data_IF_466000355102
#
_entry.id   IF_466000355102
#
_cell.length_a   1.000
_cell.length_b   1.000
_cell.length_c   1.000
_cell.angle_alpha   90.00
_cell.angle_beta   90.00
_cell.angle_gamma   90.00
#
_symmetry.space_group_name_H-M   'P 1'
#
loop_
_entity.id
_entity.type
_entity.pdbx_description
1 polymer ?
#
# COMPACT_ATOMS: atom_id res chain seq x y z
N UNK A 1 37.17 -6.77 10.67
CA UNK A 1 36.77 -8.10 11.56
C UNK A 1 36.70 -8.82 10.65
N UNK A 2 35.66 -9.13 9.39
CA UNK A 2 35.68 -10.41 8.75
C UNK A 2 37.28 -11.47 8.32
N UNK A 3 37.76 -10.20 7.63
CA UNK A 3 39.10 -10.77 6.67
C UNK A 3 40.25 -11.62 8.35
N UNK A 4 40.24 -10.47 9.37
CA UNK A 4 40.96 -10.49 10.22
C UNK A 4 40.56 -11.48 10.84
N UNK A 5 38.92 -12.09 10.74
CA UNK A 5 38.63 -13.41 11.64
C UNK A 5 39.04 -14.79 10.77
N UNK A 6 38.95 -14.36 9.44
CA UNK A 6 39.35 -15.82 8.55
C UNK A 6 40.82 -16.25 8.38
N UNK A 7 41.90 -14.97 8.56
CA UNK A 7 42.94 -14.74 8.67
C UNK A 7 43.57 -15.83 10.45
N UNK A 8 43.21 -15.22 11.25
CA UNK A 8 42.76 -15.99 12.26
C UNK A 8 42.71 -17.59 12.41
N UNK A 9 41.68 -17.75 11.71
CA UNK A 9 41.24 -19.47 11.60
C UNK A 9 42.12 -20.41 10.65
N UNK A 10 42.59 -19.46 9.70
CA UNK A 10 43.48 -19.96 8.78
C UNK A 10 44.90 -19.40 8.51
N UNK A 11 46.14 -20.43 9.12
CA UNK A 11 47.35 -19.51 9.57
C UNK A 11 48.34 -19.35 8.15
N UNK A 12 47.94 -19.97 7.33
CA UNK A 12 48.42 -19.45 5.79
C UNK A 12 47.79 -19.37 4.94
N UNK A 13 46.43 -18.42 4.98
CA UNK A 13 45.89 -17.66 4.34
C UNK A 13 45.42 -16.33 4.52
N UNK A 14 46.41 -15.83 3.28
CA UNK A 14 46.12 -14.86 2.70
C UNK A 14 45.50 -14.32 1.83
N UNK A 15 44.18 -13.73 2.01
CA UNK A 15 43.50 -13.20 1.19
C UNK A 15 43.16 -11.37 0.79
N UNK A 16 43.58 -11.08 0.00
CA UNK A 16 42.64 -9.28 -0.54
C UNK A 16 41.39 -9.58 0.04
N UNK A 17 40.89 -8.14 0.15
CA UNK A 17 39.46 -7.60 0.51
C UNK A 17 39.10 -8.04 -0.79
N UNK A 18 38.97 -8.11 -2.30
CA UNK A 18 38.70 -7.81 -3.73
C UNK A 18 38.46 -9.62 -4.02
N UNK A 19 39.21 -10.55 -3.16
CA UNK A 19 38.85 -11.44 -3.52
C UNK A 19 37.97 -12.56 -2.45
N UNK A 20 37.64 -11.49 -1.67
CA UNK A 20 36.68 -12.24 -0.44
C UNK A 20 35.31 -11.61 -1.17
N UNK A 21 35.52 -10.16 -1.34
CA UNK A 21 34.42 -9.56 -1.70
C UNK A 21 33.53 -10.82 -3.36
N UNK A 22 34.54 -11.13 -4.61
CA UNK A 22 34.54 -11.73 -5.26
C UNK A 22 34.15 -13.50 -5.08
N UNK A 23 34.51 -13.74 -3.57
CA UNK A 23 34.04 -15.33 -3.23
C UNK A 23 32.39 -15.27 -3.21
N UNK A 24 33.05 -14.11 -2.18
CA UNK A 24 31.25 -13.58 -1.56
C UNK A 24 30.01 -13.43 -2.71
N UNK A 25 30.73 -13.01 -3.84
CA UNK A 25 29.71 -12.68 -5.17
C UNK A 25 29.48 -13.70 -5.95
N UNK A 26 30.44 -14.44 -6.14
CA UNK A 26 30.27 -15.38 -7.59
C UNK A 26 30.48 -16.89 -6.94
N UNK A 27 31.19 -16.97 -6.12
CA UNK A 27 30.97 -18.60 -5.51
C UNK A 27 29.79 -18.76 -4.54
N UNK A 28 29.88 -17.94 -3.45
CA UNK A 28 28.41 -17.72 -2.21
C UNK A 28 27.30 -16.95 -2.82
N UNK A 29 26.52 -16.64 -4.26
CA UNK A 29 25.83 -15.82 -4.63
C UNK A 29 25.19 -14.93 -4.01
N UNK A 30 26.29 -14.37 -2.75
CA UNK A 30 25.65 -13.40 -2.09
C UNK A 30 25.75 -11.51 -2.92
N UNK A 31 24.61 -10.92 -2.59
CA UNK A 31 24.68 -9.41 -3.49
C UNK A 31 24.47 -8.96 -2.03
N UNK A 32 24.74 -7.68 -2.34
CA UNK A 32 24.83 -6.29 -1.51
C UNK A 32 23.26 -5.82 -1.90
N UNK A 33 22.28 -5.97 -0.75
CA UNK A 33 20.78 -5.40 -0.33
C UNK A 33 20.71 -4.25 0.63
N UNK A 34 20.09 -3.25 0.23
CA UNK A 34 19.42 -2.57 1.30
C UNK A 34 18.25 -3.55 2.60
N UNK A 35 19.28 -2.99 3.60
CA UNK A 35 18.42 -3.82 4.88
C UNK A 35 17.29 -2.97 5.13
N UNK A 36 16.26 -4.08 5.21
CA UNK A 36 14.51 -3.57 5.77
C UNK A 36 14.13 -3.55 7.51
N UNK A 37 13.33 -2.77 7.70
CA UNK A 37 13.44 -2.94 8.87
C UNK A 37 12.08 -3.80 9.21
N UNK A 38 12.17 -4.44 9.74
CA UNK A 38 10.86 -5.76 10.52
C UNK A 38 10.51 -5.49 11.94
N UNK A 39 9.43 -5.98 12.57
CA UNK A 39 9.10 -5.93 14.01
C UNK A 39 9.34 -7.76 14.08
N UNK A 40 10.36 -7.53 15.31
CA UNK A 40 10.72 -8.93 15.74
C UNK A 40 8.96 -9.82 15.88
N UNK A 41 8.07 -9.42 16.49
CA UNK A 41 6.79 -10.08 16.59
C UNK A 41 6.39 -10.31 15.15
N UNK A 42 6.76 -10.36 14.16
CA UNK A 42 6.14 -10.61 12.61
C UNK A 42 6.43 -12.19 12.81
N UNK A 43 7.74 -12.82 13.16
CA UNK A 43 7.87 -13.68 13.11
C UNK A 43 7.75 -15.39 14.34
N UNK A 44 6.92 -14.50 15.41
CA UNK A 44 6.05 -15.16 16.83
C UNK A 44 5.64 -15.85 16.09
N UNK A 45 5.52 -17.11 17.13
CA UNK A 45 4.87 -18.32 17.04
C UNK A 45 3.10 -18.04 16.51
N UNK A 46 2.50 -17.26 17.92
CA UNK A 46 1.75 -16.72 17.98
C UNK A 46 1.10 -15.87 16.95
N UNK A 47 1.94 -15.47 16.11
CA UNK A 47 1.50 -14.64 15.28
C UNK A 47 1.27 -15.28 13.52
N UNK A 48 2.49 -16.58 13.27
CA UNK A 48 2.12 -17.33 12.59
C UNK A 48 0.73 -18.31 12.79
N UNK A 49 0.79 -18.70 13.75
CA UNK A 49 -0.47 -19.77 14.09
C UNK A 49 -1.62 -18.74 13.80
N UNK A 50 -1.70 -17.50 14.28
CA UNK A 50 -3.16 -16.48 14.09
C UNK A 50 -3.18 -16.43 12.36
N UNK A 51 -1.83 -16.17 11.65
CA UNK A 51 -2.41 -16.46 10.01
C UNK A 51 -2.38 -17.88 9.76
N UNK A 52 -2.06 -18.40 10.03
CA UNK A 52 -2.85 -19.90 9.79
C UNK A 52 -4.08 -19.68 9.73
N UNK A 53 -4.47 -19.66 11.17
CA UNK A 53 -5.98 -20.01 11.31
C UNK A 53 -6.97 -19.06 10.29
N UNK A 54 -6.45 -17.43 10.08
CA UNK A 54 -7.16 -17.01 9.67
C UNK A 54 -7.30 -17.15 8.03
N UNK A 55 -5.98 -17.80 7.71
CA UNK A 55 -6.43 -18.49 6.21
C UNK A 55 -7.33 -19.62 5.65
N UNK A 56 -7.20 -20.37 7.17
CA UNK A 56 -8.26 -21.38 6.98
C UNK A 56 -9.08 -21.16 6.57
N UNK A 57 -9.60 -20.55 7.69
CA UNK A 57 -11.38 -19.96 7.31
C UNK A 57 -11.23 -18.84 6.30
N UNK A 58 -10.28 -18.37 5.57
CA UNK A 58 -10.66 -17.92 4.65
C UNK A 58 -10.91 -18.66 3.46
N UNK A 59 -10.18 -19.57 3.40
CA UNK A 59 -10.17 -21.04 2.17
C UNK A 59 -11.56 -21.80 2.24
N UNK A 60 -12.15 -22.19 3.65
CA UNK A 60 -13.30 -22.53 3.58
C UNK A 60 -14.59 -22.26 3.76
N UNK A 61 -14.66 -20.38 3.53
CA UNK A 61 -15.50 -19.59 2.70
C UNK A 61 -15.21 -19.51 1.29
N UNK A 62 -14.49 -20.16 1.11
CA UNK A 62 -14.40 -20.32 -0.87
C UNK A 62 -13.34 -19.03 -1.20
N UNK A 63 -12.13 -18.30 -0.28
CA UNK A 63 -12.00 -16.61 -0.62
C UNK A 63 -10.71 -17.82 -1.16
N UNK A 64 -10.57 -16.63 -2.95
CA UNK A 64 -9.03 -17.27 -3.31
C UNK A 64 -8.65 -16.13 -4.01
N UNK A 65 -7.60 -16.11 -3.62
CA UNK A 65 -6.97 -14.43 -4.00
C UNK A 65 -6.21 -14.62 -5.36
N UNK A 66 -6.26 -15.56 -6.18
CA UNK A 66 -5.44 -15.95 -7.35
C UNK A 66 -7.03 -15.45 -8.36
N UNK A 67 -8.53 -15.63 -7.74
CA UNK A 67 -9.55 -16.28 -8.56
C UNK A 67 -11.05 -14.91 -7.85
N UNK A 68 -11.14 -14.41 -7.14
CA UNK A 68 -12.36 -14.11 -6.18
C UNK A 68 -11.86 -12.81 -5.71
N UNK A 69 -11.00 -11.98 -5.48
CA UNK A 69 -10.66 -11.21 -4.43
C UNK A 69 -10.13 -10.15 -5.04
N UNK A 70 -11.01 -8.62 -5.07
CA UNK A 70 -10.43 -7.06 -4.91
C UNK A 70 -9.41 -6.69 -3.58
N UNK A 71 -8.72 -6.39 -3.77
CA UNK A 71 -7.47 -5.92 -2.50
C UNK A 71 -7.38 -4.40 -2.80
N UNK A 72 -7.89 -3.87 -1.51
CA UNK A 72 -8.13 -2.20 -1.52
C UNK A 72 -6.91 -1.77 -0.75
N UNK A 73 -6.40 -1.14 -1.02
CA UNK A 73 -5.26 -0.05 0.12
C UNK A 73 -5.05 1.56 0.24
N UNK A 74 -4.25 1.66 0.88
CA UNK A 74 -3.75 3.49 1.23
C UNK A 74 -2.09 3.40 0.97
N UNK A 75 -1.39 4.27 -0.02
CA UNK A 75 -0.02 4.57 0.22
C UNK A 75 -0.30 5.89 0.42
N UNK A 76 0.63 6.10 1.14
CA UNK A 76 1.34 7.48 1.42
C UNK A 76 2.22 8.29 0.52
N UNK A 77 2.41 9.38 -0.53
CA UNK A 77 3.73 9.30 -1.45
C UNK A 77 4.10 10.69 -0.78
N UNK A 78 4.95 10.79 -0.16
CA UNK A 78 5.96 11.99 0.24
C UNK A 78 5.91 12.63 -1.38
N UNK A 79 6.08 14.20 -1.14
CA UNK A 79 6.55 14.79 -2.76
C UNK A 79 7.82 15.08 -2.73
N UNK A 80 8.42 14.48 -1.57
CA UNK A 80 9.85 14.68 -1.45
C UNK A 80 10.56 13.25 -1.65
N UNK A 81 9.99 12.34 -1.70
CA UNK A 81 10.20 10.82 -1.94
C UNK A 81 11.28 10.80 -2.94
N UNK A 82 12.30 10.25 -2.40
CA UNK A 82 13.70 10.02 -3.64
C UNK A 82 13.83 8.33 -3.61
N UNK A 83 14.82 8.17 -4.35
CA UNK A 83 15.80 7.09 -3.91
C UNK A 83 16.31 7.34 -3.12
N UNK A 84 16.73 5.98 -2.39
CA UNK A 84 18.14 6.24 -1.61
C UNK A 84 19.63 6.18 -2.06
N UNK A 85 19.83 5.61 -3.26
CA UNK A 85 21.07 5.49 -3.72
C UNK A 85 21.11 6.84 -5.17
N UNK A 86 22.38 6.73 -5.35
CA UNK A 86 22.14 7.71 -6.74
C UNK A 86 23.77 7.59 -7.01
N UNK A 87 23.95 8.05 -8.24
CA UNK A 87 25.16 7.63 -8.98
C UNK A 87 26.17 9.25 -9.08
N UNK A 88 26.78 9.44 -9.10
CA UNK A 88 27.89 10.56 -8.97
C UNK A 88 28.90 9.82 -9.75
N UNK A 89 30.36 11.05 -10.33
CA UNK A 89 31.28 10.85 -10.74
C UNK A 89 32.20 10.00 -10.06
N UNK A 90 32.89 9.15 -9.87
CA UNK A 90 34.42 8.98 -9.13
C UNK A 90 34.78 10.09 -8.65
N UNK A 91 35.08 10.17 -7.11
CA UNK A 91 35.46 11.28 -6.14
C UNK A 91 34.48 12.37 -6.06
N UNK A 92 33.52 12.73 -6.47
CA UNK A 92 32.57 13.09 -6.44
C UNK A 92 31.08 12.80 -5.45
N UNK A 93 30.92 13.30 -4.52
CA UNK A 93 29.78 13.49 -3.64
C UNK A 93 28.37 13.02 -4.28
N UNK A 94 27.47 12.50 -4.01
CA UNK A 94 26.35 11.63 -5.17
C UNK A 94 25.30 13.41 -4.40
N UNK A 95 25.11 14.55 -4.39
CA UNK A 95 24.54 15.17 -3.54
C UNK A 95 22.82 15.37 -4.60
N UNK A 96 22.27 15.62 -3.71
CA UNK A 96 20.61 15.97 -4.19
C UNK A 96 20.18 17.45 -3.72
N UNK A 97 19.61 18.17 -4.50
CA UNK A 97 19.03 19.42 -4.12
C UNK A 97 17.75 19.04 -3.57
N UNK A 98 17.49 19.34 -2.42
CA UNK A 98 16.18 19.16 -1.83
C UNK A 98 15.54 20.55 -1.73
N UNK A 99 14.00 20.81 -1.74
CA UNK A 99 13.42 22.11 -1.69
C UNK A 99 13.40 22.52 0.03
N UNK A 100 13.79 23.70 0.37
CA UNK A 100 13.94 23.80 1.82
C UNK A 100 12.03 24.12 2.66
N UNK A 101 11.08 23.70 1.31
CA UNK A 101 9.54 24.19 1.76
C UNK A 101 9.37 22.26 2.37
N UNK A 102 8.74 22.63 3.43
CA UNK A 102 7.95 21.16 3.80
C UNK A 102 7.34 20.78 2.52
N UNK A 103 7.48 19.23 2.37
CA UNK A 103 7.10 18.43 1.22
C UNK A 103 5.67 18.26 1.78
N UNK A 104 4.32 17.66 0.60
CA UNK A 104 2.95 17.24 1.13
C UNK A 104 3.27 15.71 0.84
N UNK A 105 2.35 15.43 2.07
CA UNK A 105 1.95 13.78 1.55
C UNK A 105 1.10 13.66 0.69
N UNK A 106 0.90 13.38 -0.31
CA UNK A 106 -0.11 12.51 -1.00
C UNK A 106 -0.22 11.21 -1.30
N UNK A 107 -1.84 11.30 -0.99
CA UNK A 107 -2.67 10.00 -0.41
C UNK A 107 -3.14 9.60 -1.43
N UNK A 108 -2.88 8.07 -2.10
CA UNK A 108 -3.84 7.46 -2.74
C UNK A 108 -3.80 6.35 -2.26
N UNK A 109 -5.60 6.01 -2.83
CA UNK A 109 -6.28 4.56 -2.27
C UNK A 109 -6.21 4.01 -3.87
N UNK A 110 -6.11 2.73 -3.95
CA UNK A 110 -6.15 1.91 -4.92
C UNK A 110 -6.61 0.83 -4.89
N UNK A 111 -7.14 -0.22 -5.95
CA UNK A 111 -7.54 -1.68 -5.63
C UNK A 111 -7.02 -2.46 -6.82
N UNK A 112 -6.68 -3.51 -6.73
CA UNK A 112 -6.06 -4.69 -7.76
C UNK A 112 -6.67 -5.60 -7.62
N UNK A 113 -7.10 -6.68 -8.52
CA UNK A 113 -7.56 -7.82 -8.62
C UNK A 113 -6.75 -8.92 -9.27
N UNK A 114 -7.09 -9.78 -9.28
CA UNK A 114 -6.51 -11.25 -10.67
C UNK A 114 -6.52 -10.53 -11.47
N UNK A 115 -7.29 -10.42 -12.01
CA UNK A 115 -7.53 -9.79 -13.44
C UNK A 115 -6.46 -8.57 -13.72
N UNK A 116 -5.79 -7.87 -12.86
CA UNK A 116 -4.97 -6.93 -13.07
C UNK A 116 -5.72 -5.70 -12.20
N UNK A 117 -5.11 -4.08 -12.44
CA UNK A 117 -5.37 -2.73 -11.45
C UNK A 117 -6.76 -2.41 -11.88
N UNK A 118 -8.04 -2.44 -10.76
CA UNK A 118 -9.24 -1.60 -11.15
C UNK A 118 -9.29 -0.29 -11.44
N UNK A 119 -8.59 0.68 -10.29
CA UNK A 119 -8.73 1.86 -9.93
C UNK A 119 -7.82 2.18 -9.11
N UNK A 120 -7.24 3.23 -9.45
CA UNK A 120 -6.66 4.17 -8.66
C UNK A 120 -6.79 5.45 -8.07
N UNK A 121 -7.15 6.42 -7.01
CA UNK A 121 -7.49 7.50 -7.13
C UNK A 121 -6.83 8.14 -6.02
N UNK A 122 -6.46 9.33 -6.47
CA UNK A 122 -5.88 10.54 -4.94
C UNK A 122 -7.11 11.02 -3.93
N UNK A 123 -6.76 11.05 -3.01
CA UNK A 123 -7.33 11.64 -1.68
C UNK A 123 -6.94 12.66 -2.23
N UNK A 124 -8.45 13.50 -2.32
CA UNK A 124 -8.50 14.95 -2.11
C UNK A 124 -8.56 15.83 -0.58
N UNK A 125 -8.23 16.57 0.07
CA UNK A 125 -9.11 17.33 1.17
C UNK A 125 -10.16 17.43 0.80
N UNK A 126 -11.46 17.01 1.90
CA UNK A 126 -12.47 17.67 1.82
C UNK A 126 -12.75 18.98 2.16
N UNK A 127 -13.91 19.84 1.02
CA UNK A 127 -14.06 20.85 1.24
C UNK A 127 -14.76 21.10 2.62
N UNK A 128 -15.49 22.52 3.23
CA UNK A 128 -15.95 22.76 4.15
C UNK A 128 -17.62 21.99 3.67
N UNK A 129 -18.13 22.04 2.42
CA UNK A 129 -19.59 21.88 2.01
C UNK A 129 -19.70 20.31 2.00
N UNK A 130 -18.35 19.72 1.58
CA UNK A 130 -17.94 18.09 1.97
C UNK A 130 -18.42 17.64 3.03
N UNK A 131 -17.79 18.49 4.21
CA UNK A 131 -17.66 18.01 5.32
C UNK A 131 -19.48 18.32 5.85
N UNK A 132 -19.82 19.00 5.71
CA UNK A 132 -21.19 19.15 5.81
C UNK A 132 -22.02 18.22 5.47
N UNK A 133 -22.15 17.77 4.11
CA UNK A 133 -23.04 16.44 3.12
C UNK A 133 -22.71 15.33 3.97
N UNK A 134 -21.41 15.27 4.78
CA UNK A 134 -20.57 14.17 5.19
C UNK A 134 -21.23 14.03 6.74
N UNK A 135 -21.81 15.10 7.58
CA UNK A 135 -22.25 14.98 8.74
C UNK A 135 -23.45 15.13 8.46
N UNK A 136 -24.54 14.95 7.21
CA UNK A 136 -25.74 14.80 7.33
C UNK A 136 -26.09 13.45 6.83
N UNK A 137 -24.82 13.03 5.53
CA UNK A 137 -24.93 11.50 5.15
C UNK A 137 -24.59 10.46 6.23
N UNK A 138 -23.33 10.88 6.87
CA UNK A 138 -22.94 9.85 7.71
C UNK A 138 -23.11 10.23 9.07
N UNK A 139 -24.36 10.31 9.37
CA UNK A 139 -24.98 10.54 10.97
C UNK A 139 -24.53 9.19 11.75
N UNK A 140 -23.23 9.89 12.41
CA UNK A 140 -23.29 8.04 13.54
C UNK A 140 -24.82 8.15 14.61
N UNK A 141 -24.98 7.26 14.70
CA UNK A 141 -25.71 6.78 15.75
C UNK A 141 -25.38 7.08 16.99
N UNK A 142 -26.04 7.83 18.15
CA UNK A 142 -25.79 8.44 19.01
C UNK A 142 -25.33 7.93 20.07
N UNK A 143 -23.85 7.98 20.39
CA UNK A 143 -23.66 7.43 21.13
C UNK A 143 -23.93 7.73 22.84
N UNK A 144 -24.19 6.81 23.90
CA UNK A 144 -24.25 8.04 25.04
C UNK A 144 -23.31 8.39 25.65
N UNK A 145 -23.57 9.92 25.81
CA UNK A 145 -22.85 10.80 26.47
C UNK A 145 -22.65 10.54 27.70
N UNK A 146 -20.94 11.08 27.63
CA UNK A 146 -20.79 11.02 28.97
C UNK A 146 -20.74 12.41 29.38
N UNK A 147 -21.40 12.68 30.25
CA UNK A 147 -21.98 14.21 31.19
C UNK A 147 -20.57 14.99 31.38
N UNK A 148 -20.47 16.11 30.80
CA UNK A 148 -19.14 17.04 30.87
C UNK A 148 -19.63 18.27 30.16
N UNK A 149 -20.78 19.33 30.71
CA UNK A 149 -21.06 20.39 29.82
C UNK A 149 -20.14 21.69 30.46
N UNK A 150 -19.57 22.26 29.07
CA UNK A 150 -19.33 23.56 29.64
C UNK A 150 -18.82 23.98 27.84
N UNK A 151 -20.25 25.21 27.92
CA UNK A 151 -20.23 26.13 26.89
C UNK A 151 -18.88 26.92 26.01
N UNK A 152 -18.18 26.37 25.08
CA UNK A 152 -17.38 27.51 24.71
C UNK A 152 -17.79 27.64 23.07
N UNK A 153 -18.34 28.91 22.79
CA UNK A 153 -18.30 29.70 21.20
C UNK A 153 -17.05 28.88 20.54
N UNK A 154 -17.82 29.25 19.68
CA UNK A 154 -17.67 29.31 18.14
C UNK A 154 -16.17 29.02 17.53
N UNK A 155 -15.10 28.11 17.72
CA UNK A 155 -13.96 27.75 16.84
C UNK A 155 -14.62 26.93 15.35
N UNK A 156 -13.87 27.47 14.18
CA UNK A 156 -14.00 26.69 13.15
C UNK A 156 -13.46 25.94 13.41
N UNK A 157 -14.21 24.35 13.13
CA UNK A 157 -13.82 23.34 13.00
C UNK A 157 -12.36 23.37 11.74
N UNK A 158 -11.30 22.55 12.88
CA UNK A 158 -10.06 22.34 11.61
C UNK A 158 -10.77 21.35 10.65
N UNK A 159 -10.44 21.60 9.33
CA UNK A 159 -10.74 20.57 8.34
C UNK A 159 -10.07 19.65 8.44
N UNK A 160 -10.72 18.52 8.88
CA UNK A 160 -9.74 17.13 8.93
C UNK A 160 -8.75 16.66 8.00
N UNK A 161 -7.58 16.18 8.80
CA UNK A 161 -6.51 16.12 7.64
C UNK A 161 -6.62 14.65 7.85
N UNK A 162 -6.58 14.06 6.84
CA UNK A 162 -6.40 12.49 6.61
C UNK A 162 -7.67 11.99 5.91
N UNK A 163 -7.57 10.78 5.70
CA UNK A 163 -8.60 9.58 4.60
C UNK A 163 -9.82 9.61 5.79
N UNK A 164 -11.16 9.80 5.35
CA UNK A 164 -12.21 9.36 6.06
C UNK A 164 -12.69 8.28 5.34
N UNK A 165 -13.91 7.92 6.21
CA UNK A 165 -14.59 6.74 5.66
C UNK A 165 -15.46 6.66 4.27
N UNK A 166 -15.88 8.41 4.51
CA UNK A 166 -16.37 8.76 2.98
C UNK A 166 -15.40 8.64 1.90
N UNK A 167 -14.30 9.12 2.05
CA UNK A 167 -13.23 9.00 0.83
C UNK A 167 -13.63 7.30 0.34
N UNK A 168 -13.36 6.59 1.15
CA UNK A 168 -12.89 5.45 0.74
C UNK A 168 -14.50 4.44 0.42
N UNK A 169 -15.74 4.93 0.94
CA UNK A 169 -16.92 4.42 0.51
C UNK A 169 -16.86 5.08 -1.20
N UNK A 170 -16.86 6.48 -1.31
CA UNK A 170 -16.95 6.65 -2.85
C UNK A 170 -16.30 6.38 -3.70
N UNK A 171 -14.79 6.06 -3.17
CA UNK A 171 -13.74 5.16 -3.94
C UNK A 171 -14.29 3.56 -4.41
N UNK A 172 -14.88 3.46 -3.73
CA UNK A 172 -15.28 1.55 -3.25
C UNK A 172 -17.12 1.97 -4.44
N UNK A 173 -17.68 3.20 -4.57
CA UNK A 173 -18.68 2.86 -5.25
C UNK A 173 -18.13 2.74 -6.45
N UNK A 174 -17.13 3.61 -6.71
CA UNK A 174 -16.41 3.63 -8.11
C UNK A 174 -15.95 2.24 -9.04
N UNK A 175 -15.27 1.97 -7.90
CA UNK A 175 -14.76 0.38 -8.28
C UNK A 175 -15.78 -0.72 -8.37
N UNK A 176 -16.69 -0.45 -7.77
CA UNK A 176 -18.00 -1.48 -8.03
C UNK A 176 -18.63 -1.43 -8.93
N UNK A 177 -19.24 0.03 -9.42
CA UNK A 177 -19.74 0.03 -10.75
C UNK A 177 -18.92 -0.86 -11.71
N UNK A 178 -17.36 -0.42 -11.82
CA UNK A 178 -16.77 -0.59 -12.91
C UNK A 178 -16.89 -2.39 -13.07
N UNK A 179 -16.88 -3.30 -11.69
CA UNK A 179 -16.83 -4.67 -11.20
C UNK A 179 -18.11 -4.95 -11.72
N UNK A 180 -19.18 -4.31 -11.88
CA UNK A 180 -20.71 -4.48 -12.49
C UNK A 180 -20.66 -4.26 -13.43
N UNK A 181 -19.94 -3.46 -14.64
CA UNK A 181 -19.79 -3.24 -15.39
C UNK A 181 -19.56 -4.59 -16.26
N UNK A 182 -18.64 -5.53 -15.69
CA UNK A 182 -17.34 -6.36 -16.70
C UNK A 182 -18.07 -7.54 -15.77
N UNK A 183 -19.30 -7.48 -15.17
CA UNK A 183 -19.75 -8.85 -14.75
C UNK A 183 -19.10 -10.04 -13.84
N UNK A 184 -18.61 -9.09 -12.91
CA UNK A 184 -17.57 -9.37 -11.65
C UNK A 184 -18.49 -9.17 -10.11
N UNK A 185 -19.49 -9.80 -10.29
CA UNK A 185 -20.60 -10.17 -9.30
C UNK A 185 -19.93 -11.22 -8.15
N UNK A 186 -20.11 -11.29 -6.81
CA UNK A 186 -19.39 -11.99 -5.70
C UNK A 186 -18.54 -12.11 -5.42
N UNK A 187 -17.12 -10.84 -5.82
CA UNK A 187 -16.40 -10.79 -5.33
C UNK A 187 -15.25 -10.72 -3.73
N UNK A 188 -14.93 -11.10 -3.08
CA UNK A 188 -14.33 -10.79 -1.24
C UNK A 188 -13.61 -9.55 -1.98
N UNK A 189 -13.96 -8.45 -0.71
CA UNK A 189 -13.37 -7.30 -0.76
C UNK A 189 -12.45 -7.23 0.36
N UNK A 190 -11.02 -7.37 0.23
CA UNK A 190 -10.09 -7.86 0.90
C UNK A 190 -9.63 -6.48 1.16
N UNK A 191 -9.68 -5.87 2.52
CA UNK A 191 -8.75 -4.34 3.00
C UNK A 191 -8.32 -4.73 4.25
N UNK A 192 -7.02 -3.73 4.19
CA UNK A 192 -6.44 -3.95 5.87
C UNK A 192 -7.36 -3.96 6.79
N UNK A 193 -6.44 -4.19 7.96
CA UNK A 193 -7.07 -4.04 9.47
C UNK A 193 -7.58 -2.64 9.99
N UNK A 194 -7.26 -1.41 9.13
CA UNK A 194 -7.48 -0.05 9.42
C UNK A 194 -9.04 0.04 10.01
N UNK A 195 -8.63 1.26 11.25
CA UNK A 195 -9.99 1.21 12.00
C UNK A 195 -11.70 1.75 11.59
N UNK A 196 -10.67 2.86 9.87
CA UNK A 196 -11.88 3.34 9.28
C UNK A 196 -12.44 1.84 8.46
N UNK A 197 -11.92 0.75 7.69
CA UNK A 197 -12.25 0.05 6.97
C UNK A 197 -13.87 -0.75 7.55
N UNK A 198 -13.59 -0.95 9.10
CA UNK A 198 -14.05 -1.21 9.60
C UNK A 198 -15.40 -0.40 9.90
N UNK A 199 -15.93 0.59 9.59
CA UNK A 199 -17.25 1.44 9.80
C UNK A 199 -18.01 0.80 9.33
N UNK A 200 -19.23 1.12 9.84
CA UNK A 200 -20.34 0.59 9.34
C UNK A 200 -20.73 0.70 7.68
N UNK A 201 -20.33 2.23 7.26
CA UNK A 201 -20.96 2.77 6.09
C UNK A 201 -19.95 1.98 5.29
N UNK A 202 -18.36 1.42 5.29
CA UNK A 202 -17.51 0.88 4.19
C UNK A 202 -18.29 -0.42 4.24
N UNK A 203 -18.23 -1.13 5.32
CA UNK A 203 -19.06 -2.28 5.33
C UNK A 203 -20.55 -2.64 4.96
N UNK A 204 -21.25 -1.54 4.94
CA UNK A 204 -23.17 -2.07 4.52
C UNK A 204 -22.64 -0.91 3.09
N UNK A 205 -21.74 -0.48 2.90
CA UNK A 205 -22.03 -0.22 1.39
C UNK A 205 -21.65 -1.50 0.33
N UNK A 206 -20.62 -1.99 0.98
CA UNK A 206 -19.98 -3.12 -0.05
C UNK A 206 -20.84 -4.38 0.46
N UNK A 207 -21.68 -4.37 1.35
CA UNK A 207 -22.87 -5.86 1.44
C UNK A 207 -23.90 -5.56 0.50
N UNK A 208 -24.15 -3.96 0.60
CA UNK A 208 -26.09 -3.52 0.09
C UNK A 208 -25.61 -3.96 -1.82
N UNK A 209 -23.88 -4.18 -2.08
CA UNK A 209 -23.93 -4.35 -3.60
C UNK A 209 -24.02 -5.98 -3.94
N UNK A 210 -23.90 -6.55 -2.84
CA UNK A 210 -23.67 -8.24 -2.66
C UNK A 210 -22.56 -8.66 -3.06
N UNK A 211 -21.33 -7.98 -2.41
CA UNK A 211 -19.62 -8.00 -2.12
C UNK A 211 -19.87 -8.22 -0.92
N UNK A 212 -19.10 -9.48 -0.35
CA UNK A 212 -18.06 -9.37 0.72
C UNK A 212 -17.17 -8.75 1.29
N UNK A 213 -17.12 -8.07 2.72
CA UNK A 213 -16.01 -7.21 3.33
C UNK A 213 -15.26 -8.42 3.98
N UNK A 214 -14.10 -8.62 3.74
CA UNK A 214 -12.78 -9.12 4.65
C UNK A 214 -11.75 -8.51 5.19
N UNK A 215 -11.19 -8.39 6.30
CA UNK A 215 -10.28 -8.00 6.92
C UNK A 215 -9.11 -8.90 6.98
N UNK A 216 -7.81 -7.85 6.21
CA UNK A 216 -6.28 -9.00 6.72
C UNK A 216 -5.79 -9.10 7.85
N UNK A 217 -5.08 -9.57 8.11
CA UNK A 217 -3.68 -9.73 9.26
C UNK A 217 -3.22 -8.33 9.38
N UNK A 218 -2.85 -7.89 10.64
CA UNK A 218 -2.23 -6.77 11.42
C UNK A 218 -0.93 -6.91 10.43
N UNK A 219 -0.56 -7.75 9.10
CA UNK A 219 0.78 -8.14 8.95
C UNK A 219 0.58 -7.64 7.38
N UNK A 220 0.92 -6.90 6.91
CA UNK A 220 1.17 -6.12 5.55
C UNK A 220 1.75 -7.28 4.62
N UNK A 221 2.58 -7.95 4.52
CA UNK A 221 3.23 -8.99 3.25
C UNK A 221 2.07 -10.00 3.20
N UNK A 222 0.93 -10.17 3.08
CA UNK A 222 0.23 -10.82 2.98
C UNK A 222 -0.94 -10.35 1.69
N UNK A 223 -0.75 -8.41 1.51
CA UNK A 223 -1.56 -7.78 0.52
C UNK A 223 -0.75 -7.90 -0.54
N UNK A 224 -1.23 -7.97 -1.94
CA UNK A 224 -0.66 -8.56 -3.09
C UNK A 224 -0.63 -6.96 -3.68
N UNK A 225 -1.74 -6.05 -3.17
CA UNK A 225 -0.90 -4.14 -3.20
C UNK A 225 0.16 -3.86 -3.10
N UNK A 226 0.46 -4.31 -2.01
CA UNK A 226 2.00 -3.35 -1.58
C UNK A 226 3.01 -3.79 -2.80
N UNK A 227 3.09 -5.05 -3.53
CA UNK A 227 3.84 -5.62 -4.44
C UNK A 227 3.94 -3.69 -5.57
N UNK A 228 2.10 -3.75 -5.84
CA UNK A 228 2.37 -2.57 -6.31
C UNK A 228 2.59 -1.25 -6.07
N UNK A 229 2.40 -0.98 -5.00
CA UNK A 229 3.21 0.19 -4.43
C UNK A 229 4.42 0.33 -4.12
N UNK A 230 5.17 -0.63 -4.11
CA UNK A 230 6.70 -0.76 -4.35
C UNK A 230 7.14 -0.50 -5.76
N UNK A 231 6.52 -1.15 -6.43
CA UNK A 231 6.48 -0.80 -8.11
C UNK A 231 6.17 0.86 -8.19
N UNK A 232 5.17 1.22 -7.80
CA UNK A 232 4.89 2.23 -8.68
C UNK A 232 6.27 3.38 -7.53
N UNK A 233 6.29 3.52 -6.42
CA UNK A 233 7.34 3.82 -5.43
C UNK A 233 9.02 3.88 -6.23
N UNK A 234 9.05 2.84 -6.63
CA UNK A 234 10.24 3.04 -7.40
C UNK A 234 10.51 3.21 -8.46
N UNK A 235 9.13 3.79 -9.51
CA UNK A 235 9.48 4.24 -10.47
C UNK A 235 9.79 6.05 -10.09
N UNK A 236 9.39 6.70 -8.97
CA UNK A 236 9.24 8.03 -8.55
C UNK A 236 10.65 8.34 -9.22
N UNK A 237 11.52 9.62 -9.70
CA UNK A 237 12.05 9.95 -10.19
C UNK A 237 13.34 10.68 -9.33
N UNK A 238 14.44 10.21 -9.51
CA UNK A 238 15.28 10.83 -8.72
C UNK A 238 15.69 12.30 -8.71
N UNK A 239 14.99 12.98 -9.69
CA UNK A 239 15.33 14.11 -10.59
C UNK A 239 14.67 15.48 -10.12
N UNK A 240 15.09 16.20 -9.57
CA UNK A 240 15.01 17.76 -8.93
C UNK A 240 13.51 17.78 -8.89
N UNK A 241 13.24 17.95 -7.88
CA UNK A 241 12.02 18.43 -7.19
C UNK A 241 11.06 19.50 -8.00
N UNK A 242 11.44 19.61 -9.22
CA UNK A 242 10.46 21.18 -10.02
C UNK A 242 9.26 20.30 -10.75
N UNK A 243 8.99 18.67 -10.57
CA UNK A 243 7.68 18.59 -11.20
C UNK A 243 7.08 16.67 -10.68
N UNK A 244 7.37 17.20 -9.37
CA UNK A 244 6.38 16.40 -8.72
C UNK A 244 5.06 17.38 -8.41
N UNK A 245 4.62 17.91 -9.09
CA UNK A 245 2.96 18.18 -9.16
C UNK A 245 2.17 16.87 -9.22
N UNK A 246 1.09 17.38 -8.62
CA UNK A 246 -0.49 16.63 -8.97
C UNK A 246 -0.38 15.76 -10.30
N UNK A 247 0.38 16.32 -11.00
CA UNK A 247 0.84 16.26 -12.76
C UNK A 247 1.46 14.67 -12.29
N UNK A 248 2.34 14.17 -11.92
CA UNK A 248 2.99 12.88 -11.67
C UNK A 248 1.94 11.77 -10.87
N UNK A 249 1.21 11.89 -9.85
CA UNK A 249 0.31 11.10 -9.58
C UNK A 249 -0.74 10.79 -10.83
N UNK A 250 -1.49 12.00 -11.43
CA UNK A 250 -2.41 11.86 -12.62
C UNK A 250 -1.82 11.27 -13.63
N UNK A 251 -0.47 11.60 -14.13
CA UNK A 251 0.34 10.43 -14.98
C UNK A 251 0.29 9.18 -14.70
N UNK A 252 0.55 8.85 -13.36
CA UNK A 252 0.89 7.60 -12.70
C UNK A 252 -0.79 6.68 -13.02
N UNK A 253 -2.05 7.56 -12.60
CA UNK A 253 -3.05 7.06 -12.42
C UNK A 253 -3.96 7.11 -14.37
N UNK A 254 -3.55 7.63 -15.20
CA UNK A 254 -3.96 7.41 -16.47
C UNK A 254 -2.96 5.93 -16.97
N UNK A 255 -2.14 5.75 -16.57
CA UNK A 255 -0.69 4.46 -17.24
C UNK A 255 -1.45 3.16 -16.39
N UNK A 256 -2.62 2.96 -15.34
CA UNK A 256 -2.81 2.08 -14.65
C UNK A 256 -4.23 1.32 -14.65
N UNK A 257 -4.92 2.42 -15.13
CA UNK A 257 -6.87 1.60 -14.93
C UNK A 257 -7.03 0.34 -16.22
N UNK A 258 -7.28 -0.21 -16.08
CA UNK A 258 -8.06 -1.13 -16.51
C UNK A 258 -8.92 -1.30 -17.67
N UNK A 259 -8.22 -1.65 -18.94
CA UNK A 259 -9.83 -1.09 -20.13
C UNK A 259 -10.32 -2.24 -20.46
N UNK A 260 -10.44 -3.61 -19.67
CA UNK A 260 -11.22 -4.54 -20.23
C UNK A 260 -9.85 -5.48 -21.33
N UNK A 261 -9.17 -4.85 -21.56
CA UNK A 261 -8.76 -5.75 -22.55
C UNK A 261 -7.43 -6.93 -22.13
N UNK A 262 -7.29 -7.05 -21.24
CA UNK A 262 -5.76 -8.14 -19.83
C UNK A 262 -7.06 -9.18 -19.84
N UNK A 263 -7.44 -9.85 -20.92
CA UNK A 263 -7.67 -11.47 -20.71
C UNK A 263 -6.16 -12.25 -20.98
N UNK A 264 -5.79 -12.69 -19.96
CA UNK A 264 -4.57 -14.11 -20.21
C UNK A 264 -5.34 -14.96 -21.40
N UNK A 265 -5.39 -15.14 -22.69
CA UNK A 265 -5.43 -15.88 -23.77
C UNK A 265 -4.99 -17.12 -23.41
N UNK A 266 -6.01 -17.94 -22.56
CA UNK A 266 -5.86 -19.56 -22.03
C UNK A 266 -5.81 -20.15 -23.82
N UNK A 267 -4.71 -20.31 -24.19
CA UNK A 267 -4.17 -21.39 -25.16
C UNK A 267 -3.54 -22.78 -24.75
N UNK A 268 -5.04 -23.09 -24.31
CA UNK A 268 -5.25 -24.30 -24.13
C UNK A 268 -5.98 -25.48 -25.06
N UNK A 269 -5.26 -26.12 -25.51
CA UNK A 269 -5.48 -27.56 -26.88
C UNK A 269 -4.26 -27.91 -27.26
N UNK A 270 -3.72 -29.17 -26.93
CA UNK A 270 -4.67 -30.33 -26.32
C UNK A 270 -3.42 -31.11 -27.07
N UNK A 271 -3.82 -32.42 -26.31
CA UNK A 271 -2.81 -34.03 -26.32
C UNK A 271 -1.12 -33.95 -25.86
#
# INVERSE_FOLDING_TARGET
MAKEALSRNFVDFAISLPNIWRHLTEMCHFSLKQASKYNADRNSERTLLLCAEIVSKWKEVGVDFQKNCVFIDEAGFHTQMMRSRAWSKKGDPANVEVHARRGANITIVGCISPFGTINFSKVEPLQRADMEKLEEEFQKPKGKKRKGDTLESSKLKALKKGTTAYHIVKFIEAFMDVLYEHNKKDMFIVMDNCRIHHSAFVVDTINKRGYKPHFMLPYPFLNPIEECWAKIKSKIPTRNSRRVSSELADQLLLRTTWDGSDTPKHTGTDV
#
